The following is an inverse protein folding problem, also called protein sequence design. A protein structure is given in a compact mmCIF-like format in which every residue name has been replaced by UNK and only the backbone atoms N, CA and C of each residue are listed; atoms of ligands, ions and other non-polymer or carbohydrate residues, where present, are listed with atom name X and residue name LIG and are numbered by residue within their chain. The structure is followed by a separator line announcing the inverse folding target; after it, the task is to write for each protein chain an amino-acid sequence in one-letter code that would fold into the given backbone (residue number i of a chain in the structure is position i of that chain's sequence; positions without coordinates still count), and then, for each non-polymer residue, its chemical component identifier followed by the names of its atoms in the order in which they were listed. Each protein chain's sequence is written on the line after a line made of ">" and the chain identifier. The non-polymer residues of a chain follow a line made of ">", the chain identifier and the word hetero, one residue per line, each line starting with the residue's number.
data_IF_808800271777
#
_entry.id   IF_808800271777
#
_cell.length_a   1.000
_cell.length_b   1.000
_cell.length_c   1.000
_cell.angle_alpha   90.00
_cell.angle_beta   90.00
_cell.angle_gamma   90.00
#
_symmetry.space_group_name_H-M   'P 1'
#
loop_
_entity.id
_entity.type
_entity.pdbx_description
1 polymer ?
#
# COMPACT_ATOMS: atom_id res chain seq x y z
N UNK A 1 -0.11 55.59 -11.41
CA UNK A 1 0.93 55.01 -12.32
C UNK A 1 1.73 54.74 -11.61
N UNK A 2 2.43 54.86 -10.67
CA UNK A 2 3.07 54.09 -9.50
C UNK A 2 3.15 53.22 -8.92
N UNK A 3 1.67 52.98 -8.41
CA UNK A 3 0.85 52.24 -7.83
C UNK A 3 0.47 50.73 -8.63
N UNK A 4 0.00 51.25 -10.15
CA UNK A 4 -0.40 49.97 -10.91
C UNK A 4 0.82 49.34 -11.24
N UNK A 5 2.73 50.14 -11.60
CA UNK A 5 3.43 49.35 -11.60
C UNK A 5 4.05 48.41 -10.53
N UNK A 6 3.80 49.23 -9.43
CA UNK A 6 3.99 48.38 -7.97
C UNK A 6 3.35 47.11 -8.01
N UNK A 7 2.13 46.90 -8.46
CA UNK A 7 1.45 45.96 -8.20
C UNK A 7 1.57 45.05 -9.01
N UNK A 8 2.01 45.54 -10.73
CA UNK A 8 2.38 44.31 -11.22
C UNK A 8 3.56 43.91 -11.26
N UNK A 9 4.23 44.61 -10.55
CA UNK A 9 5.99 43.77 -9.90
C UNK A 9 5.67 42.43 -9.08
N UNK A 10 4.90 43.00 -7.88
CA UNK A 10 4.32 41.88 -7.19
C UNK A 10 3.72 40.80 -7.66
N UNK A 11 3.21 41.06 -8.16
CA UNK A 11 2.55 39.85 -9.07
C UNK A 11 3.05 38.96 -10.01
N UNK A 12 4.13 39.33 -10.93
CA UNK A 12 5.47 38.96 -11.49
C UNK A 12 6.46 38.25 -10.15
N UNK A 13 6.36 38.92 -9.45
CA UNK A 13 7.17 38.07 -8.03
C UNK A 13 6.82 37.03 -7.95
N UNK A 14 5.45 36.69 -7.65
CA UNK A 14 4.44 35.85 -7.30
C UNK A 14 4.47 34.61 -8.17
N UNK A 15 4.37 35.03 -9.30
CA UNK A 15 4.66 34.05 -10.50
C UNK A 15 6.00 33.63 -10.52
N UNK A 16 7.36 34.01 -10.25
CA UNK A 16 8.33 33.44 -10.03
C UNK A 16 8.22 32.82 -9.28
N UNK A 17 7.83 33.09 -7.96
CA UNK A 17 8.44 32.50 -6.96
C UNK A 17 6.93 30.95 -7.15
N UNK A 18 6.11 30.63 -7.55
CA UNK A 18 5.52 30.00 -7.62
C UNK A 18 6.14 28.43 -9.05
N UNK A 19 6.63 29.75 -10.02
CA UNK A 19 7.86 28.84 -10.43
C UNK A 19 8.64 28.32 -10.15
N UNK A 20 9.32 28.37 -9.54
CA UNK A 20 10.48 27.89 -8.38
C UNK A 20 10.10 27.04 -7.28
N UNK A 21 8.89 27.33 -6.69
CA UNK A 21 8.61 26.62 -5.96
C UNK A 21 8.41 25.20 -6.74
N UNK A 22 7.73 25.43 -7.75
CA UNK A 22 6.87 24.15 -8.33
C UNK A 22 8.26 23.39 -9.61
N UNK A 23 9.02 24.05 -9.88
CA UNK A 23 9.99 23.79 -11.29
C UNK A 23 11.59 23.63 -10.21
N UNK A 24 11.56 23.68 -9.17
CA UNK A 24 12.98 23.51 -8.47
C UNK A 24 12.74 22.16 -7.41
N UNK A 25 13.69 21.23 -7.80
CA UNK A 25 13.90 20.10 -6.74
C UNK A 25 14.13 21.16 -5.24
N UNK A 26 13.02 20.95 -4.08
CA UNK A 26 13.33 21.21 -3.11
C UNK A 26 15.04 21.45 -2.27
N UNK A 27 14.84 22.71 -2.76
CA UNK A 27 16.14 23.89 -1.98
C UNK A 27 16.43 22.96 -0.47
N UNK A 28 17.88 22.65 0.36
CA UNK A 28 18.13 22.04 0.72
C UNK A 28 17.36 22.72 2.59
N UNK A 29 17.05 23.98 2.16
CA UNK A 29 17.13 24.65 3.73
C UNK A 29 15.47 24.80 3.83
N UNK A 30 14.62 24.08 2.01
CA UNK A 30 13.29 23.54 2.99
C UNK A 30 12.95 22.24 3.18
N UNK A 31 14.32 21.60 3.08
CA UNK A 31 14.09 20.15 3.15
C UNK A 31 13.99 20.11 4.69
N UNK A 32 14.80 20.74 5.66
CA UNK A 32 14.99 21.32 6.60
C UNK A 32 13.91 21.84 7.45
N UNK A 33 13.42 23.08 6.98
CA UNK A 33 11.84 22.68 7.57
C UNK A 33 10.69 22.32 7.52
N UNK A 34 10.88 21.92 6.04
CA UNK A 34 9.93 20.66 6.28
C UNK A 34 9.75 19.64 7.23
N UNK A 35 11.08 18.95 7.08
CA UNK A 35 11.39 18.09 8.21
C UNK A 35 11.07 18.30 9.58
N UNK A 36 11.00 19.62 9.77
CA UNK A 36 10.42 20.37 11.57
C UNK A 36 9.38 20.31 11.63
N UNK A 37 8.52 20.93 10.44
CA UNK A 37 7.19 21.04 10.26
C UNK A 37 6.61 19.55 10.60
N UNK A 38 7.11 18.26 9.32
CA UNK A 38 6.54 17.03 9.68
C UNK A 38 6.95 16.28 10.71
N UNK A 39 7.71 16.80 11.47
CA UNK A 39 8.03 16.32 12.67
C UNK A 39 6.77 16.54 13.97
N UNK A 40 5.99 17.54 13.73
CA UNK A 40 4.64 17.77 14.09
C UNK A 40 3.63 17.65 13.51
N UNK A 41 3.47 16.99 12.17
CA UNK A 41 2.59 16.38 11.66
C UNK A 41 2.69 14.83 11.36
N UNK A 42 3.76 14.26 12.34
CA UNK A 42 4.71 13.45 12.02
C UNK A 42 3.39 12.05 13.40
N UNK A 43 2.23 12.05 12.96
CA UNK A 43 0.94 11.52 13.53
C UNK A 43 1.10 10.33 11.76
N UNK A 44 1.97 9.50 12.06
CA UNK A 44 1.61 7.86 11.67
C UNK A 44 1.59 7.85 9.35
N UNK A 45 2.74 8.98 9.46
CA UNK A 45 3.32 8.01 7.74
C UNK A 45 3.77 7.07 8.27
N UNK A 46 3.08 5.95 8.13
CA UNK A 46 4.03 4.51 8.27
C UNK A 46 4.67 4.32 6.66
N UNK A 47 6.24 5.07 7.04
CA UNK A 47 7.36 4.35 6.15
C UNK A 47 6.87 3.27 5.49
N UNK A 48 6.82 3.04 4.05
CA UNK A 48 6.47 1.48 3.66
C UNK A 48 7.92 1.58 3.21
N UNK A 49 8.30 0.28 4.15
CA UNK A 49 9.51 -0.43 3.30
C UNK A 49 9.48 -0.99 2.12
N UNK A 50 10.96 -0.47 1.41
CA UNK A 50 10.94 -1.12 0.27
C UNK A 50 10.62 -2.79 0.02
N UNK A 51 11.17 -3.47 0.91
CA UNK A 51 10.67 -4.33 0.89
C UNK A 51 9.04 -4.81 1.01
N UNK A 52 8.35 -3.80 1.79
CA UNK A 52 6.73 -4.18 1.45
C UNK A 52 5.77 -3.73 0.38
N UNK A 53 7.21 -3.21 -0.65
CA UNK A 53 6.20 -2.34 -1.64
C UNK A 53 6.85 -3.36 -2.68
N UNK A 54 7.95 -4.43 -2.38
CA UNK A 54 8.27 -5.47 -3.70
C UNK A 54 7.00 -6.44 -3.45
N UNK A 55 6.95 -6.99 -1.93
CA UNK A 55 5.78 -7.81 -1.74
C UNK A 55 4.51 -7.85 -1.98
N UNK A 56 4.09 -6.32 -1.90
CA UNK A 56 2.89 -6.20 -2.70
C UNK A 56 2.88 -5.88 -4.07
N UNK A 57 3.80 -5.55 -4.76
CA UNK A 57 4.13 -5.96 -5.94
C UNK A 57 3.66 -7.38 -7.08
N UNK A 58 4.30 -8.44 -6.06
CA UNK A 58 4.09 -9.74 -6.33
C UNK A 58 3.21 -10.54 -6.34
N UNK A 59 2.04 -9.61 -5.12
CA UNK A 59 0.96 -10.40 -5.23
C UNK A 59 0.34 -9.86 -6.08
N UNK A 60 0.46 -8.54 -6.47
CA UNK A 60 -0.78 -8.20 -7.65
C UNK A 60 -0.39 -8.97 -8.89
N UNK A 61 1.27 -8.88 -9.50
CA UNK A 61 1.29 -9.80 -10.42
C UNK A 61 1.21 -10.83 -10.73
N UNK A 62 0.94 -11.80 -9.50
CA UNK A 62 0.57 -13.25 -9.37
C UNK A 62 -0.94 -12.96 -9.82
N UNK A 63 -1.74 -11.91 -9.24
CA UNK A 63 -3.21 -12.16 -9.90
C UNK A 63 -3.27 -11.84 -10.63
N UNK A 64 -2.57 -11.13 -11.49
CA UNK A 64 -2.26 -11.25 -13.41
C UNK A 64 -2.08 -12.30 -14.06
N UNK A 65 -1.02 -12.95 -13.30
CA UNK A 65 -1.02 -14.18 -13.72
C UNK A 65 -2.45 -14.95 -13.93
N UNK A 66 -3.18 -15.09 -12.50
CA UNK A 66 -4.28 -15.91 -12.36
C UNK A 66 -5.61 -15.69 -13.16
N UNK A 67 -5.46 -14.50 -13.73
CA UNK A 67 -6.89 -13.40 -14.32
C UNK A 67 -6.91 -13.77 -15.48
N UNK A 68 -5.32 -13.79 -15.96
CA UNK A 68 -5.10 -14.29 -17.74
C UNK A 68 -5.12 -15.51 -17.97
N UNK A 69 -5.73 -16.66 -17.26
CA UNK A 69 -6.10 -18.09 -17.06
C UNK A 69 -7.87 -18.35 -17.63
N UNK A 70 -7.28 -18.95 -18.69
CA UNK A 70 -8.50 -19.01 -19.90
C UNK A 70 -9.21 -20.23 -18.71
N UNK A 71 -9.26 -20.80 -17.72
CA UNK A 71 -9.93 -22.14 -17.14
C UNK A 71 -10.76 -21.53 -15.59
N UNK A 72 -11.78 -21.09 -15.85
CA UNK A 72 -12.83 -20.40 -14.78
C UNK A 72 -12.45 -21.22 -13.40
N UNK A 73 -11.92 -22.66 -13.10
CA UNK A 73 -12.50 -23.37 -11.81
C UNK A 73 -10.77 -22.44 -11.76
N UNK A 74 -9.60 -22.73 -12.43
CA UNK A 74 -8.30 -22.41 -11.89
C UNK A 74 -8.15 -21.08 -11.46
N UNK A 75 -8.93 -20.21 -12.28
CA UNK A 75 -8.86 -18.74 -11.78
C UNK A 75 -9.70 -18.41 -10.28
N UNK A 76 -10.73 -19.34 -10.28
CA UNK A 76 -11.02 -18.87 -8.68
C UNK A 76 -10.44 -19.27 -7.89
N UNK A 77 -9.88 -20.82 -7.76
CA UNK A 77 -9.00 -21.05 -6.89
C UNK A 77 -7.60 -20.43 -6.69
N UNK A 78 -7.25 -19.84 -7.89
CA UNK A 78 -6.16 -18.57 -7.98
C UNK A 78 -5.83 -17.36 -7.04
N UNK A 79 -7.58 -16.86 -7.14
CA UNK A 79 -7.76 -15.08 -6.91
C UNK A 79 -8.03 -15.87 -5.66
N UNK A 80 -8.79 -16.91 -5.28
CA UNK A 80 -8.54 -17.20 -3.59
C UNK A 80 -7.75 -17.47 -2.89
N UNK A 81 -6.50 -17.88 -3.46
CA UNK A 81 -5.00 -18.04 -2.98
C UNK A 81 -4.14 -16.61 -3.11
N UNK A 82 -4.62 -15.92 -4.08
CA UNK A 82 -3.70 -14.21 -4.14
C UNK A 82 -4.70 -13.65 -2.79
N UNK A 83 -5.90 -13.40 -2.57
CA UNK A 83 -6.49 -12.65 -1.40
C UNK A 83 -5.99 -13.42 -0.02
N UNK A 84 -5.60 -14.48 -0.35
CA UNK A 84 -5.08 -15.00 1.26
C UNK A 84 -3.73 -14.41 1.76
N UNK A 85 -2.81 -13.94 0.15
CA UNK A 85 -1.89 -13.60 0.94
C UNK A 85 -1.94 -12.09 0.99
N UNK A 86 -2.67 -11.42 0.47
CA UNK A 86 -3.22 -10.06 0.82
C UNK A 86 -3.47 -9.77 2.30
N UNK A 87 -4.18 -11.17 2.78
CA UNK A 87 -4.64 -10.33 4.46
C UNK A 87 -3.58 -10.79 5.00
N UNK A 88 -2.37 -12.22 4.91
CA UNK A 88 -1.23 -12.15 5.39
C UNK A 88 -0.14 -11.11 5.84
N UNK A 89 -0.19 -10.50 4.50
CA UNK A 89 0.22 -9.21 4.36
C UNK A 89 -0.08 -8.36 4.99
N UNK A 90 -1.53 -8.21 5.01
CA UNK A 90 -1.92 -7.00 5.88
C UNK A 90 -1.90 -6.75 6.97
N UNK A 91 -1.84 -8.18 8.18
CA UNK A 91 -1.51 -8.74 8.95
C UNK A 91 -0.38 -8.65 9.59
N UNK A 92 0.77 -8.65 8.67
CA UNK A 92 1.68 -8.24 8.94
C UNK A 92 2.39 -6.52 8.97
N UNK A 93 1.24 -5.47 8.36
CA UNK A 93 1.42 -4.44 8.90
C UNK A 93 0.80 -3.89 10.40
N UNK A 94 -0.85 -4.25 10.28
CA UNK A 94 -1.22 -4.19 11.57
C UNK A 94 -0.29 -3.68 12.97
N UNK A 95 0.01 -2.81 13.46
CA UNK A 95 1.09 -2.82 15.02
C UNK A 95 -0.44 -3.49 15.91
N UNK A 96 0.79 -4.57 16.64
CA UNK A 96 -0.06 -5.89 17.25
C UNK A 96 -0.72 -4.89 18.44
N UNK A 97 -2.09 -4.34 18.34
CA UNK A 97 -2.81 -4.04 19.37
C UNK A 97 -3.49 -5.23 19.52
N UNK A 98 -2.81 -6.01 20.73
CA UNK A 98 -3.38 -7.10 21.33
C UNK A 98 -4.70 -6.77 21.94
N UNK A 99 -5.42 -7.93 21.57
CA UNK A 99 -6.72 -8.55 22.73
C UNK A 99 -8.11 -7.95 22.05
N UNK A 100 -8.99 -8.93 21.86
CA UNK A 100 -9.38 -10.25 22.28
C UNK A 100 -10.28 -10.47 20.76
N UNK A 101 -10.69 -11.70 20.35
CA UNK A 101 -11.80 -12.39 19.82
C UNK A 101 -11.38 -13.55 19.78
N UNK A 102 -10.95 -14.38 20.81
CA UNK A 102 -11.45 -15.99 20.54
C UNK A 102 -12.71 -16.15 20.38
N UNK A 103 -13.70 -17.46 19.49
CA UNK A 103 -14.62 -17.79 18.75
C UNK A 103 -15.70 -16.68 18.33
N UNK A 104 -15.32 -17.17 17.25
CA UNK A 104 -16.41 -17.84 15.72
C UNK A 104 -15.94 -18.80 15.36
N UNK A 105 -16.21 -20.16 15.02
CA UNK A 105 -16.76 -20.94 14.60
C UNK A 105 -15.74 -21.22 13.10
N UNK A 106 -15.02 -22.14 13.19
CA UNK A 106 -15.22 -23.41 13.33
C UNK A 106 -16.32 -24.56 12.39
N UNK A 107 -16.15 -24.72 11.49
CA UNK A 107 -17.34 -25.42 10.12
C UNK A 107 -16.78 -25.33 9.08
N UNK A 108 -15.43 -26.36 8.66
CA UNK A 108 -15.45 -27.04 7.71
C UNK A 108 -14.07 -28.40 7.47
N UNK A 109 -13.54 -28.97 8.45
CA UNK A 109 -12.61 -30.07 8.40
C UNK A 109 -13.28 -31.00 9.36
N UNK A 110 -14.13 -31.82 8.54
CA UNK A 110 -14.72 -32.10 9.53
C UNK A 110 -15.28 -33.95 8.29
N UNK A 111 -14.49 -33.54 6.84
CA UNK A 111 -15.14 -34.80 5.85
C UNK A 111 -13.69 -34.14 5.02
N UNK A 112 -13.11 -35.87 4.39
CA UNK A 112 -11.87 -35.73 3.14
C UNK A 112 -10.56 -36.26 4.28
N UNK A 113 -10.50 -37.25 5.48
CA UNK A 113 -9.73 -37.83 5.94
C UNK A 113 -10.13 -39.21 6.15
N UNK A 114 -10.60 -40.31 4.95
CA UNK A 114 -10.48 -41.79 5.50
C UNK A 114 -11.34 -42.34 4.21
N UNK A 115 -11.08 -42.22 2.97
CA UNK A 115 -11.21 -43.00 2.04
C UNK A 115 -9.86 -43.51 0.75
N UNK A 116 -9.39 -44.45 1.09
CA UNK A 116 -8.30 -45.04 0.28
C UNK A 116 -7.16 -45.50 0.24
N UNK A 117 -6.59 -46.27 1.12
CA UNK A 117 -5.78 -46.75 1.04
C UNK A 117 -5.63 -47.82 1.90
N UNK A 118 -5.58 -49.27 1.46
CA UNK A 118 -5.13 -50.56 1.59
C UNK A 118 -5.34 -51.55 0.43
N UNK A 119 -4.36 -51.51 -0.08
CA UNK A 119 -3.81 -52.42 -1.35
C UNK A 119 -3.39 -53.90 -0.81
N UNK A 120 -4.36 -55.25 -1.63
CA UNK A 120 -4.12 -56.23 -1.54
C UNK A 120 -3.41 -56.45 -0.88
N UNK A 121 -3.21 -58.04 -0.25
CA UNK A 121 -2.76 -59.44 -0.76
C UNK A 121 -3.71 -60.59 -0.49
#
# INVERSE_FOLDING_TARGET
>A
MLIAAILLYILAVAICLTVIVKGHDLNSIEKKIKKLIARDSADSEQVITKKDYYQAYEIVDDLGTVLECNNDMVKYDGVKSVFRRVEEFRSQKQPLSKRDTDEVEQECQADKKKKGLWVVK
#
